data_IF_928417171695
#
_entry.id   IF_928417171695
#
_cell.length_a   1.000
_cell.length_b   1.000
_cell.length_c   1.000
_cell.angle_alpha   90.00
_cell.angle_beta   90.00
_cell.angle_gamma   90.00
#
_symmetry.space_group_name_H-M   'P 1'
#
loop_
_entity.id
_entity.type
_entity.pdbx_description
1 polymer ?
#
# COMPACT_ATOMS: atom_id res chain seq x y z
N UNK A 1 -8.85 30.40 -27.45
CA UNK A 1 -10.33 30.02 -27.98
C UNK A 1 -10.12 28.73 -28.09
N UNK A 2 -10.82 27.85 -27.54
CA UNK A 2 -11.42 26.51 -27.76
C UNK A 2 -12.21 26.44 -26.96
N UNK A 3 -13.48 25.80 -27.52
CA UNK A 3 -14.67 25.72 -26.78
C UNK A 3 -14.72 24.67 -25.67
N UNK A 4 -15.56 25.27 -24.68
CA UNK A 4 -16.43 24.18 -23.63
C UNK A 4 -17.54 24.16 -23.80
N UNK A 5 -18.32 23.12 -24.58
CA UNK A 5 -19.34 23.26 -24.47
C UNK A 5 -20.01 22.68 -23.30
N UNK A 6 -20.88 23.59 -22.09
CA UNK A 6 -21.57 22.81 -21.22
C UNK A 6 -22.85 22.60 -21.87
N UNK A 7 -23.41 21.10 -21.89
CA UNK A 7 -24.45 20.62 -21.71
C UNK A 7 -24.99 20.64 -20.08
N UNK A 8 -26.34 21.92 -20.44
CA UNK A 8 -27.20 21.89 -19.36
C UNK A 8 -27.80 20.46 -19.00
N UNK A 9 -27.81 19.91 -18.15
CA UNK A 9 -29.16 18.99 -17.59
C UNK A 9 -29.80 19.59 -16.42
N UNK A 10 -31.15 19.42 -16.60
CA UNK A 10 -32.16 20.00 -15.66
C UNK A 10 -32.02 19.28 -14.34
N UNK A 11 -31.66 20.12 -12.90
CA UNK A 11 -32.33 20.10 -11.84
C UNK A 11 -32.91 18.58 -11.26
N UNK A 12 -31.87 18.01 -10.40
CA UNK A 12 -32.95 16.48 -9.37
C UNK A 12 -31.53 17.10 -8.42
N UNK A 13 -32.01 16.42 -7.19
CA UNK A 13 -31.12 17.23 -6.09
C UNK A 13 -30.27 16.72 -5.65
N UNK A 14 -29.15 17.29 -5.25
CA UNK A 14 -27.49 17.16 -5.43
C UNK A 14 -27.39 16.22 -4.54
N UNK A 15 -27.13 14.55 -4.83
CA UNK A 15 -25.98 13.92 -4.14
C UNK A 15 -24.73 13.95 -5.12
N UNK A 16 -23.75 14.77 -4.63
CA UNK A 16 -22.66 14.97 -4.98
C UNK A 16 -21.96 13.21 -5.06
N UNK A 17 -22.37 12.39 -5.69
CA UNK A 17 -21.54 11.16 -5.92
C UNK A 17 -20.57 11.40 -7.02
N UNK A 18 -19.54 12.18 -6.69
CA UNK A 18 -18.23 11.71 -7.40
C UNK A 18 -17.76 10.15 -7.57
N UNK A 19 -18.26 9.90 -8.76
CA UNK A 19 -17.84 8.25 -9.37
C UNK A 19 -16.61 8.63 -10.00
N UNK A 20 -15.48 8.06 -9.07
CA UNK A 20 -13.91 7.91 -9.04
C UNK A 20 -14.03 6.81 -10.36
N UNK A 21 -13.48 7.41 -11.20
CA UNK A 21 -13.04 6.88 -12.36
C UNK A 21 -11.78 5.86 -12.24
N UNK A 22 -12.08 4.51 -11.45
CA UNK A 22 -11.31 3.41 -11.87
C UNK A 22 -10.75 3.22 -12.80
N UNK A 23 -9.24 3.28 -13.30
CA UNK A 23 -8.56 3.02 -14.35
C UNK A 23 -8.17 1.75 -14.36
N UNK A 24 -7.30 0.86 -15.12
CA UNK A 24 -6.23 0.18 -15.49
C UNK A 24 -4.89 0.82 -15.06
N UNK A 25 -4.20 0.23 -14.19
CA UNK A 25 -2.81 0.95 -14.27
C UNK A 25 -2.08 1.19 -15.48
N UNK A 26 -1.88 2.35 -16.13
CA UNK A 26 -0.85 1.84 -17.66
C UNK A 26 0.31 2.52 -16.88
N UNK A 27 1.15 0.98 -16.26
CA UNK A 27 2.34 0.79 -15.64
C UNK A 27 3.72 0.48 -17.50
N UNK A 28 2.74 0.79 -18.05
CA UNK A 28 3.65 0.35 -19.79
C UNK A 28 4.68 1.36 -19.90
N UNK A 29 5.99 1.18 -19.12
CA UNK A 29 7.12 1.68 -20.00
C UNK A 29 7.55 0.39 -20.98
N UNK A 30 8.26 0.95 -21.58
CA UNK A 30 8.44 0.36 -23.07
C UNK A 30 8.45 -0.87 -23.13
N UNK A 31 7.71 -1.63 -24.71
CA UNK A 31 8.80 -2.94 -25.04
C UNK A 31 7.45 -4.28 -24.64
N UNK A 32 6.26 -4.57 -25.47
CA UNK A 32 5.66 -5.77 -25.56
C UNK A 32 5.97 -6.68 -24.37
N UNK A 33 5.94 -6.11 -23.14
CA UNK A 33 5.86 -7.04 -22.23
C UNK A 33 5.02 -6.97 -21.11
N UNK A 34 3.57 -7.93 -21.16
CA UNK A 34 2.69 -7.28 -20.18
C UNK A 34 3.27 -6.73 -18.83
N UNK A 35 3.55 -5.84 -18.23
CA UNK A 35 4.11 -5.57 -16.94
C UNK A 35 2.93 -6.67 -15.96
N UNK A 36 3.30 -7.17 -15.09
CA UNK A 36 2.75 -8.19 -13.99
C UNK A 36 1.56 -7.12 -12.94
N UNK A 37 1.99 -5.94 -12.98
CA UNK A 37 1.32 -4.68 -12.26
C UNK A 37 -0.32 -4.38 -13.32
N UNK A 38 0.11 -4.68 -14.33
CA UNK A 38 -1.24 -4.41 -15.23
C UNK A 38 -2.95 -5.15 -15.28
N UNK A 39 -2.37 -6.20 -13.92
CA UNK A 39 -3.37 -6.57 -13.35
C UNK A 39 -4.10 -5.96 -12.68
N UNK A 40 -3.37 -5.03 -11.83
CA UNK A 40 -3.97 -4.00 -10.51
C UNK A 40 -4.77 -2.44 -11.25
N UNK A 41 -5.54 -2.47 -10.34
CA UNK A 41 -6.97 -1.49 -10.56
C UNK A 41 -5.97 -0.22 -9.88
N UNK A 42 -6.21 1.12 -10.78
CA UNK A 42 -5.46 2.64 -9.82
C UNK A 42 -6.83 3.37 -10.33
N UNK A 43 -6.75 4.11 -8.98
CA UNK A 43 -7.57 5.36 -8.53
C UNK A 43 -6.81 6.44 -8.26
N UNK A 44 -7.44 7.74 -8.81
CA UNK A 44 -6.90 9.19 -8.80
C UNK A 44 -7.62 9.65 -7.50
N UNK A 45 -6.47 9.89 -6.75
CA UNK A 45 -7.32 10.70 -5.57
C UNK A 45 -7.20 12.02 -5.31
N UNK A 46 -6.02 12.41 -6.26
CA UNK A 46 -5.96 13.91 -6.83
C UNK A 46 -5.35 13.90 -7.97
N UNK A 47 -4.82 15.10 -8.39
CA UNK A 47 -4.21 15.36 -10.13
C UNK A 47 -2.98 14.59 -10.14
N UNK A 48 -2.48 15.12 -8.80
CA UNK A 48 -0.68 14.16 -8.71
C UNK A 48 -0.46 13.01 -7.98
N UNK A 49 -1.67 12.59 -7.27
CA UNK A 49 -1.34 11.30 -6.20
C UNK A 49 -2.83 9.81 -6.92
N UNK A 50 -1.91 9.09 -6.56
CA UNK A 50 -2.41 7.49 -7.34
C UNK A 50 -2.50 6.68 -6.53
N UNK A 51 -3.43 6.21 -6.11
CA UNK A 51 -3.99 4.19 -5.29
C UNK A 51 -3.88 3.53 -6.02
N UNK A 52 -3.01 2.68 -5.91
CA UNK A 52 -2.79 1.54 -6.27
C UNK A 52 -3.60 -0.45 -5.70
N UNK A 53 -4.20 -0.62 -6.38
CA UNK A 53 -4.61 -1.53 -5.49
C UNK A 53 -4.74 -2.75 -6.94
N UNK A 54 -3.88 -3.68 -6.03
CA UNK A 54 -3.49 -5.49 -6.48
C UNK A 54 -4.18 -6.21 -5.64
N UNK A 55 -5.41 -6.65 -5.44
CA UNK A 55 -6.31 -8.20 -5.34
C UNK A 55 -5.58 -9.52 -6.01
N UNK A 56 -5.68 -10.73 -5.60
CA UNK A 56 -5.89 -11.76 -5.74
C UNK A 56 -4.80 -12.16 -6.86
N UNK A 57 -3.61 -11.60 -6.69
CA UNK A 57 -2.90 -11.63 -7.56
C UNK A 57 -1.42 -12.19 -6.94
N UNK A 58 -1.07 -13.80 -7.59
CA UNK A 58 -0.12 -14.79 -7.20
C UNK A 58 1.47 -14.21 -6.58
N UNK A 59 1.79 -13.12 -6.03
CA UNK A 59 3.50 -12.88 -5.77
C UNK A 59 4.05 -13.68 -5.04
N UNK A 60 4.85 -14.18 -5.07
CA UNK A 60 5.26 -14.87 -3.71
C UNK A 60 6.31 -13.91 -3.20
N UNK A 61 6.64 -12.66 -3.87
CA UNK A 61 7.06 -11.16 -3.31
C UNK A 61 7.14 -10.32 -3.71
N UNK A 62 7.33 -8.78 -3.36
CA UNK A 62 6.68 -8.00 -4.07
C UNK A 62 7.41 -7.37 -5.34
N UNK A 63 6.78 -7.56 -6.85
CA UNK A 63 7.97 -7.46 -7.99
C UNK A 63 8.20 -6.01 -7.65
N UNK A 64 9.54 -5.37 -8.55
CA UNK A 64 9.89 -4.40 -8.52
C UNK A 64 8.57 -3.27 -9.20
N UNK A 65 8.86 -2.31 -8.06
CA UNK A 65 7.51 -1.21 -8.58
C UNK A 65 7.39 -0.58 -9.45
N UNK A 66 7.00 -0.38 -10.42
CA UNK A 66 6.84 0.48 -11.67
C UNK A 66 6.95 1.95 -11.30
N UNK A 67 7.97 2.75 -11.73
CA UNK A 67 7.63 4.18 -11.91
C UNK A 67 6.85 4.98 -12.25
N UNK A 68 6.67 6.02 -12.18
CA UNK A 68 5.86 6.82 -12.89
C UNK A 68 6.13 7.98 -13.59
N UNK A 69 7.36 7.42 -13.66
CA UNK A 69 8.46 8.43 -14.58
C UNK A 69 7.56 9.13 -16.04
N UNK A 70 6.95 8.78 -16.60
CA UNK A 70 6.33 9.67 -17.49
C UNK A 70 5.28 9.80 -17.14
N UNK A 71 4.71 10.07 -15.86
CA UNK A 71 3.47 10.55 -15.77
C UNK A 71 3.92 12.16 -14.65
N UNK A 72 3.23 13.15 -13.96
CA UNK A 72 3.42 13.43 -13.02
C UNK A 72 2.94 13.06 -11.62
N UNK A 73 2.27 12.06 -11.95
CA UNK A 73 1.40 11.48 -10.57
C UNK A 73 2.65 10.64 -9.65
N UNK A 74 2.33 9.96 -8.47
CA UNK A 74 3.47 9.58 -7.51
C UNK A 74 2.10 8.57 -7.10
N UNK A 75 2.37 7.18 -6.73
CA UNK A 75 1.85 6.11 -5.81
C UNK A 75 2.06 6.48 -4.37
N UNK A 76 0.90 6.95 -4.02
CA UNK A 76 0.74 7.18 -2.76
C UNK A 76 0.18 6.72 -1.34
N UNK A 77 -0.65 5.24 -2.28
CA UNK A 77 -1.32 4.44 -1.34
C UNK A 77 -1.35 3.26 -2.46
N UNK A 78 -0.86 1.96 -1.47
CA UNK A 78 -0.30 0.68 -2.68
C UNK A 78 -1.02 -0.77 -1.12
N UNK A 79 -2.26 -1.38 -1.90
CA UNK A 79 -2.91 -2.48 -1.44
C UNK A 79 -2.24 -3.48 -2.08
N UNK A 80 -1.95 -4.73 -1.61
CA UNK A 80 -1.24 -5.91 -2.31
C UNK A 80 -2.01 -6.55 -1.23
N UNK A 81 -3.52 -7.67 -1.63
CA UNK A 81 -4.04 -8.24 -0.69
C UNK A 81 -4.66 -9.63 -1.47
N UNK A 82 -4.77 -10.57 -0.40
CA UNK A 82 -5.29 -11.77 -1.20
C UNK A 82 -4.61 -12.70 -2.40
N UNK A 83 -2.99 -12.22 -2.30
CA UNK A 83 -2.10 -12.42 -3.30
C UNK A 83 -1.12 -13.59 -3.13
N UNK A 84 -1.34 -14.45 -1.90
CA UNK A 84 0.03 -15.46 -1.34
C UNK A 84 1.28 -15.03 -0.77
N UNK A 85 1.58 -13.57 -0.68
CA UNK A 85 2.65 -12.71 -0.61
C UNK A 85 3.72 -13.36 0.73
N UNK A 86 4.13 -14.04 0.36
CA UNK A 86 5.29 -14.96 1.91
C UNK A 86 6.04 -14.25 2.26
N UNK A 87 6.98 -13.47 1.53
CA UNK A 87 8.15 -12.56 2.06
C UNK A 87 8.33 -11.21 1.50
N UNK A 88 8.57 -10.43 2.44
CA UNK A 88 9.15 -8.81 1.47
C UNK A 88 10.36 -8.82 1.61
N UNK A 89 10.95 -8.48 0.00
CA UNK A 89 12.41 -8.39 -0.25
C UNK A 89 13.05 -7.37 -0.05
N UNK A 90 14.30 -7.07 -0.05
CA UNK A 90 15.34 -5.72 0.29
C UNK A 90 15.27 -4.95 -0.61
N UNK A 91 14.68 -3.83 -0.32
CA UNK A 91 14.16 -2.86 -1.10
C UNK A 91 13.21 -2.86 -1.82
N UNK A 92 11.88 -3.15 -1.34
CA UNK A 92 10.62 -3.54 -2.33
C UNK A 92 10.16 -2.27 -2.94
N UNK A 93 9.97 -1.27 -1.64
CA UNK A 93 9.54 -0.06 -2.21
C UNK A 93 10.51 1.11 -2.07
N UNK A 94 11.70 0.70 -2.45
CA UNK A 94 12.70 2.08 -2.47
C UNK A 94 12.59 2.80 -3.83
N UNK A 95 12.47 4.40 -3.47
CA UNK A 95 12.01 5.25 -4.25
C UNK A 95 10.72 5.24 -4.54
N UNK A 96 9.92 4.71 -4.09
CA UNK A 96 8.35 5.50 -3.98
C UNK A 96 7.97 5.90 -2.89
N UNK A 97 6.58 7.08 -3.25
CA UNK A 97 5.94 7.80 -2.44
C UNK A 97 4.84 7.49 -1.52
N UNK A 98 5.07 6.29 -1.31
CA UNK A 98 4.14 5.53 0.04
C UNK A 98 3.97 5.71 0.76
N UNK A 99 2.29 6.60 1.49
CA UNK A 99 2.22 6.80 2.39
C UNK A 99 1.09 5.86 2.79
N UNK A 100 0.53 4.86 2.87
CA UNK A 100 -0.36 3.75 3.00
C UNK A 100 -0.04 2.79 2.54
N UNK A 101 0.05 1.46 2.95
CA UNK A 101 0.78 0.18 2.68
C UNK A 101 -0.13 -1.01 2.84
N UNK A 102 -0.84 -1.39 2.32
CA UNK A 102 -1.86 -2.36 2.75
C UNK A 102 -1.44 -3.83 1.95
N UNK A 103 -0.70 -4.94 2.69
CA UNK A 103 -0.46 -5.74 2.81
C UNK A 103 -1.05 -7.40 3.39
N UNK A 104 -2.58 -6.87 3.53
CA UNK A 104 -3.00 -7.56 4.55
C UNK A 104 -3.59 -8.95 3.57
N UNK A 105 -3.88 -9.76 4.65
CA UNK A 105 -4.60 -11.19 3.87
C UNK A 105 -3.45 -11.91 2.84
N UNK A 106 -2.40 -11.69 3.58
CA UNK A 106 -1.71 -12.76 2.87
C UNK A 106 -0.94 -13.68 3.53
N UNK A 107 0.15 -14.24 3.13
CA UNK A 107 0.91 -15.48 4.11
C UNK A 107 2.37 -14.85 4.56
N UNK A 108 2.20 -13.25 4.87
CA UNK A 108 3.52 -12.98 5.22
C UNK A 108 4.41 -13.44 6.60
N UNK A 109 5.20 -14.23 6.19
CA UNK A 109 6.14 -15.07 7.57
C UNK A 109 7.33 -13.78 7.51
N UNK A 110 8.28 -13.68 6.39
CA UNK A 110 9.35 -12.99 6.79
C UNK A 110 9.32 -11.87 6.27
N UNK A 111 10.10 -10.07 7.07
CA UNK A 111 10.16 -9.09 6.32
C UNK A 111 12.18 -8.95 6.40
N UNK A 112 12.35 -9.17 5.46
CA UNK A 112 13.69 -8.49 4.66
C UNK A 112 13.88 -7.25 5.91
N UNK A 113 15.05 -7.14 6.66
CA UNK A 113 15.52 -5.60 7.72
C UNK A 113 15.23 -4.34 6.74
N UNK A 114 15.84 -4.61 5.38
CA UNK A 114 14.95 -3.92 4.80
C UNK A 114 14.39 -3.15 3.99
N UNK A 115 13.53 -4.00 3.89
CA UNK A 115 12.27 -4.17 2.91
C UNK A 115 11.79 -2.45 2.77
N UNK A 116 11.53 -1.57 4.07
CA UNK A 116 10.78 -0.61 3.52
C UNK A 116 11.86 0.57 3.57
N UNK A 117 13.33 0.36 3.01
CA UNK A 117 14.00 1.30 2.87
C UNK A 117 13.66 2.27 1.72
N UNK A 118 13.80 3.83 1.90
CA UNK A 118 13.14 4.89 1.09
C UNK A 118 11.68 5.31 1.79
N UNK A 119 11.21 4.75 2.50
CA UNK A 119 10.05 5.13 2.76
C UNK A 119 10.01 5.51 4.51
N UNK A 120 11.46 5.85 4.58
CA UNK A 120 11.90 6.27 6.53
C UNK A 120 10.63 7.57 6.95
N UNK A 121 10.27 8.75 6.14
CA UNK A 121 9.53 9.73 5.87
C UNK A 121 8.57 9.92 5.70
N UNK A 122 8.03 9.07 4.81
CA UNK A 122 6.61 8.85 3.95
C UNK A 122 5.54 7.56 4.75
N UNK A 123 6.15 6.97 4.82
CA UNK A 123 5.23 5.85 5.73
C UNK A 123 4.31 5.90 6.35
N UNK A 124 3.30 5.96 6.62
CA UNK A 124 2.36 6.84 7.71
C UNK A 124 1.31 5.30 8.61
N UNK A 125 0.81 4.68 7.21
CA UNK A 125 0.20 3.64 7.97
C UNK A 125 0.43 2.37 7.29
N UNK A 126 1.03 0.83 8.05
CA UNK A 126 1.59 -0.28 7.45
C UNK A 126 0.30 -1.45 8.00
N UNK A 127 -0.30 -1.81 7.22
CA UNK A 127 -1.06 -2.99 7.47
C UNK A 127 -0.87 -4.42 7.23
N UNK A 128 -0.81 -5.30 8.40
CA UNK A 128 -0.23 -6.46 7.93
C UNK A 128 -1.15 -7.32 8.80
N UNK A 129 -2.31 -7.17 8.83
CA UNK A 129 -3.88 -7.79 9.14
C UNK A 129 -3.65 -9.18 8.40
N UNK A 130 -3.94 -10.10 8.99
CA UNK A 130 -4.43 -11.50 8.56
C UNK A 130 -3.05 -12.10 7.53
N UNK A 131 -1.72 -11.96 8.13
CA UNK A 131 -0.72 -12.89 7.92
C UNK A 131 0.11 -13.76 9.10
N UNK A 132 1.00 -14.31 9.03
CA UNK A 132 1.59 -15.18 9.21
C UNK A 132 2.85 -14.73 10.25
N UNK A 133 2.96 -13.54 10.91
CA UNK A 133 4.35 -12.92 11.54
C UNK A 133 3.67 -13.40 12.79
N UNK A 134 5.26 -13.93 13.06
CA UNK A 134 5.50 -15.04 14.44
C UNK A 134 5.76 -13.70 15.31
N UNK A 135 6.77 -12.21 15.18
CA UNK A 135 7.01 -11.72 15.41
C UNK A 135 7.17 -9.82 15.09
N UNK A 136 6.45 -8.90 15.91
CA UNK A 136 6.63 -7.47 15.53
C UNK A 136 7.86 -7.24 14.41
N UNK A 137 7.55 -6.83 13.46
CA UNK A 137 9.41 -6.49 12.80
C UNK A 137 9.46 -5.02 13.30
N UNK A 138 9.82 -4.73 14.45
CA UNK A 138 10.29 -3.88 15.54
C UNK A 138 11.63 -3.50 14.43
N UNK A 139 12.55 -3.63 14.47
CA UNK A 139 13.61 -3.32 13.82
C UNK A 139 13.46 -2.86 12.50
N UNK A 140 12.70 -3.40 11.37
CA UNK A 140 12.40 -3.28 10.03
C UNK A 140 11.58 -1.92 10.30
N UNK A 141 11.02 -1.74 10.98
CA UNK A 141 10.07 -0.20 11.27
C UNK A 141 10.22 0.88 12.07
N UNK A 142 11.46 0.87 12.52
CA UNK A 142 12.49 1.43 13.48
C UNK A 142 12.44 2.73 13.06
N UNK A 143 13.28 2.88 12.26
CA UNK A 143 13.62 4.28 10.68
C UNK A 143 12.20 4.68 10.73
N UNK A 144 10.97 4.26 10.69
CA UNK A 144 9.98 4.63 9.81
C UNK A 144 9.52 5.74 10.91
N UNK A 145 9.98 7.46 11.12
CA UNK A 145 9.82 8.30 11.59
C UNK A 145 8.45 8.94 11.89
N UNK A 146 7.71 8.39 10.31
CA UNK A 146 6.37 9.03 10.12
C UNK A 146 5.37 7.80 10.45
N UNK A 147 5.68 6.78 10.91
CA UNK A 147 4.67 5.62 11.15
C UNK A 147 3.77 6.23 12.24
N UNK A 148 2.37 5.80 12.27
CA UNK A 148 1.76 6.37 12.93
C UNK A 148 0.51 4.91 13.58
N UNK A 149 0.04 3.86 12.36
CA UNK A 149 -0.57 3.08 12.63
C UNK A 149 0.27 2.18 12.04
N UNK A 150 0.16 0.95 12.83
CA UNK A 150 0.35 -0.38 12.59
C UNK A 150 -0.52 -1.40 12.60
N UNK A 151 -0.49 -2.27 12.18
CA UNK A 151 -2.00 -2.50 11.95
C UNK A 151 -1.26 -5.18 11.78
N UNK A 152 -1.72 -5.60 13.11
CA UNK A 152 -1.00 -6.72 12.85
C UNK A 152 -1.92 -7.95 13.77
N UNK A 153 -2.95 -7.32 13.46
CA UNK A 153 -4.45 -8.10 14.19
C UNK A 153 -4.76 -9.67 13.24
N UNK A 154 -4.90 -10.28 13.83
CA UNK A 154 -4.89 -12.69 13.04
C UNK A 154 -3.69 -12.77 12.73
N UNK A 155 -2.55 -12.13 13.60
CA UNK A 155 -0.89 -12.78 12.81
C UNK A 155 -0.85 -13.86 13.90
N UNK A 156 0.57 -14.57 13.99
CA UNK A 156 0.91 -15.42 14.92
C UNK A 156 1.78 -15.27 16.08
N UNK A 157 1.66 -13.74 15.73
CA UNK A 157 2.53 -12.90 17.40
C UNK A 157 2.49 -13.52 18.99
N UNK A 158 3.30 -13.90 19.20
CA UNK A 158 3.69 -14.84 20.80
C UNK A 158 4.25 -13.51 21.43
N UNK A 159 4.97 -13.41 20.99
CA UNK A 159 5.77 -12.12 21.91
C UNK A 159 5.92 -10.80 21.36
N UNK A 160 5.39 -10.05 22.78
CA UNK A 160 5.66 -8.54 22.51
C UNK A 160 6.90 -8.19 23.94
N UNK A 161 7.72 -7.87 23.28
CA UNK A 161 9.18 -7.14 24.14
C UNK A 161 8.83 -5.59 24.18
N UNK A 162 9.41 -5.13 25.31
CA UNK A 162 9.13 -3.76 26.02
C UNK A 162 9.88 -3.16 25.08
N UNK A 163 9.48 -1.59 24.86
CA UNK A 163 10.61 -0.97 24.05
C UNK A 163 9.98 -1.26 22.73
N UNK A 164 9.47 -2.30 22.44
CA UNK A 164 9.49 -2.45 20.50
C UNK A 164 8.42 -1.21 20.12
N UNK A 165 7.50 -0.25 20.50
CA UNK A 165 6.59 0.69 20.29
C UNK A 165 7.06 2.34 20.72
N UNK A 166 8.36 2.46 20.93
CA UNK A 166 8.79 3.91 21.24
C UNK A 166 8.68 4.85 20.38
N UNK A 167 8.16 4.51 19.24
CA UNK A 167 7.75 5.65 18.24
C UNK A 167 6.25 5.74 17.30
N UNK A 168 5.56 4.67 17.86
CA UNK A 168 4.45 4.79 17.17
C UNK A 168 3.36 5.12 18.12
N UNK A 169 2.91 5.74 17.61
CA UNK A 169 1.70 6.15 18.91
C UNK A 169 0.27 5.03 18.61
N UNK A 170 0.29 4.31 19.48
CA UNK A 170 -0.05 2.73 19.27
C UNK A 170 -2.12 2.63 19.15
N UNK A 171 -2.35 3.08 17.99
CA UNK A 171 -3.99 2.48 17.94
C UNK A 171 -3.60 1.01 17.42
N UNK A 172 -3.49 0.01 18.62
CA UNK A 172 -3.76 -1.57 18.39
C UNK A 172 -4.85 -2.00 18.20
N UNK A 173 -4.88 -1.97 17.23
CA UNK A 173 -6.13 -2.89 16.70
C UNK A 173 -5.79 -4.53 16.57
N UNK A 174 -4.88 -4.67 17.45
CA UNK A 174 -4.42 -6.19 17.71
C UNK A 174 -5.62 -6.83 18.54
N UNK A 175 -6.56 -7.21 18.31
CA UNK A 175 -7.15 -8.34 18.98
C UNK A 175 -6.31 -9.14 19.61
N UNK A 176 -5.30 -9.21 19.87
CA UNK A 176 -4.65 -10.05 20.81
C UNK A 176 -5.26 -11.08 21.98
N UNK A 177 -5.86 -11.93 21.96
CA UNK A 177 -6.43 -12.58 22.60
C UNK A 177 -5.28 -13.03 23.77
N UNK A 178 -4.64 -11.75 24.37
CA UNK A 178 -3.78 -12.52 25.76
C UNK A 178 -4.37 -13.84 26.32
N UNK A 179 -4.03 -14.93 25.77
CA UNK A 179 -4.41 -16.08 26.64
C UNK A 179 -3.56 -16.28 28.34
#
# INVERSE_FOLDING_TARGET
MTDIRIFLVSFLPFVWKFEVESRTCNFNDDDNSRSIWGTCECELITADAVKVNCRSVAWLTVPSVPSFQKTKQHMTSLSITHGNLMFISYDAFRDQNIQVLDLSSNAIDSINLHAFRGLENRLYQLVLDNNVLTRIPSKQIEKLEQLRYLHLKNNRIDVVEAGMFKNIIMTLMAGLAVS
#
